data_IF_137495242669
#
_entry.id   IF_137495242669
#
_cell.length_a   1.000
_cell.length_b   1.000
_cell.length_c   1.000
_cell.angle_alpha   90.00
_cell.angle_beta   90.00
_cell.angle_gamma   90.00
#
_symmetry.space_group_name_H-M   'P 1'
#
loop_
_entity.id
_entity.type
_entity.pdbx_description
1 polymer ?
#
# COMPACT_ATOMS: atom_id res chain seq x y z
N UNK A 1 19.93 15.80 9.20
CA UNK A 1 19.55 15.73 10.70
C UNK A 1 18.31 15.12 10.21
N UNK A 2 17.18 15.75 9.59
CA UNK A 2 16.29 14.98 9.82
C UNK A 2 15.88 13.80 9.08
N UNK A 3 16.53 12.74 7.99
CA UNK A 3 16.65 11.87 7.42
C UNK A 3 17.53 10.93 8.54
N UNK A 4 17.89 11.12 9.85
CA UNK A 4 19.10 10.62 11.02
C UNK A 4 18.13 10.29 11.68
N UNK A 5 16.78 10.51 12.01
CA UNK A 5 15.69 10.48 12.83
C UNK A 5 15.09 8.88 11.97
N UNK A 6 15.29 8.90 10.89
CA UNK A 6 14.47 7.43 10.61
C UNK A 6 14.63 6.35 10.97
N UNK A 7 16.21 5.77 10.95
CA UNK A 7 16.54 5.13 11.51
C UNK A 7 16.26 4.75 12.80
N UNK A 8 16.78 5.18 14.10
CA UNK A 8 16.08 5.04 15.37
C UNK A 8 15.01 4.44 15.50
N UNK A 9 13.86 5.66 14.90
CA UNK A 9 12.57 5.60 15.25
C UNK A 9 12.05 3.85 14.24
N UNK A 10 12.53 3.31 13.19
CA UNK A 10 12.32 2.27 12.48
C UNK A 10 13.04 1.00 13.23
N UNK A 11 13.99 1.40 13.90
CA UNK A 11 14.75 0.19 14.60
C UNK A 11 13.21 -0.36 15.90
N UNK A 12 13.02 1.13 16.01
CA UNK A 12 12.17 0.81 17.74
C UNK A 12 10.81 -0.02 17.16
N UNK A 13 10.52 0.60 15.87
CA UNK A 13 8.83 0.60 15.20
C UNK A 13 8.94 -1.07 14.80
N UNK A 14 10.09 -1.89 14.53
CA UNK A 14 10.15 -2.85 14.50
C UNK A 14 9.57 -3.69 15.05
N UNK A 15 10.19 -3.81 16.66
CA UNK A 15 10.15 -5.11 17.35
C UNK A 15 8.25 -4.46 17.98
N UNK A 16 7.76 -3.40 17.92
CA UNK A 16 6.58 -3.01 18.69
C UNK A 16 5.71 -3.58 17.82
N UNK A 17 6.06 -3.05 15.87
CA UNK A 17 5.19 -3.93 15.18
C UNK A 17 5.29 -5.22 14.93
N UNK A 18 6.21 -6.09 15.03
CA UNK A 18 6.25 -7.11 15.09
C UNK A 18 5.48 -7.74 16.35
N UNK A 19 5.48 -7.58 17.59
CA UNK A 19 4.51 -7.93 18.71
C UNK A 19 3.05 -7.74 18.12
N UNK A 20 2.60 -6.39 17.74
CA UNK A 20 1.30 -6.02 17.65
C UNK A 20 0.54 -6.76 16.15
N UNK A 21 0.93 -7.36 15.54
CA UNK A 21 0.76 -8.18 13.94
C UNK A 21 0.59 -9.72 15.01
N UNK A 22 0.89 -10.03 16.11
CA UNK A 22 0.39 -10.99 16.77
C UNK A 22 -0.55 -10.98 17.85
N UNK A 23 -0.60 -10.09 18.12
CA UNK A 23 -1.59 -9.83 19.90
C UNK A 23 -2.84 -9.09 19.27
N UNK A 24 -2.90 -7.63 18.13
CA UNK A 24 -3.53 -7.29 18.20
C UNK A 24 -3.77 -6.23 16.83
N UNK A 25 -4.58 -6.97 15.80
CA UNK A 25 -5.54 -6.43 14.96
C UNK A 25 -5.71 -5.06 14.46
N UNK A 26 -5.65 -4.34 15.75
CA UNK A 26 -6.02 -2.81 15.64
C UNK A 26 -5.03 -2.41 15.54
N UNK A 27 -3.82 -2.04 16.49
CA UNK A 27 -2.94 -1.77 16.52
C UNK A 27 -2.06 -2.14 15.45
N UNK A 28 -1.47 -3.74 15.24
CA UNK A 28 -1.07 -3.79 14.03
C UNK A 28 -1.30 -2.94 12.30
N UNK A 29 -2.80 -2.40 12.61
CA UNK A 29 -2.97 -1.62 11.55
C UNK A 29 -2.59 0.43 11.42
N UNK A 30 -2.80 0.12 13.22
CA UNK A 30 -2.38 1.57 13.49
C UNK A 30 -0.74 1.68 13.49
N UNK A 31 -0.03 1.36 13.85
CA UNK A 31 1.30 1.64 14.38
C UNK A 31 2.23 2.06 12.83
N UNK A 32 1.83 1.31 11.03
CA UNK A 32 2.33 1.67 10.44
C UNK A 32 1.37 2.84 9.51
N UNK A 33 0.50 3.29 9.96
CA UNK A 33 -0.14 4.64 9.29
C UNK A 33 0.17 5.79 10.24
N UNK A 34 0.58 5.55 11.90
CA UNK A 34 1.12 6.32 12.27
C UNK A 34 2.82 6.52 12.03
N UNK A 35 3.43 5.98 11.77
CA UNK A 35 4.92 5.60 11.45
C UNK A 35 4.87 6.40 10.17
N UNK A 36 4.13 5.88 9.04
CA UNK A 36 3.86 6.48 7.60
C UNK A 36 3.77 8.04 7.57
N UNK A 37 3.08 8.36 8.39
CA UNK A 37 2.36 10.06 8.74
C UNK A 37 3.51 10.91 9.54
N UNK A 38 4.40 10.31 10.38
CA UNK A 38 5.64 10.94 10.48
C UNK A 38 7.05 10.77 9.77
N UNK A 39 7.08 9.85 8.83
CA UNK A 39 7.95 9.36 7.92
C UNK A 39 7.64 10.70 7.02
N UNK A 40 6.45 10.80 6.22
CA UNK A 40 5.93 11.71 5.52
C UNK A 40 6.30 13.62 6.05
N UNK A 41 6.35 13.46 6.77
CA UNK A 41 6.76 14.80 7.79
C UNK A 41 8.14 14.55 7.81
N UNK A 42 8.81 14.31 8.20
CA UNK A 42 10.31 13.87 8.18
C UNK A 42 10.86 14.30 7.10
N UNK A 43 10.31 13.61 5.51
CA UNK A 43 10.29 14.12 4.07
C UNK A 43 10.34 15.29 3.66
N UNK A 44 9.33 16.09 4.61
CA UNK A 44 8.58 17.22 4.33
C UNK A 44 7.58 16.94 3.09
N UNK A 45 7.04 15.57 2.80
CA UNK A 45 5.59 15.41 2.38
C UNK A 45 4.64 16.19 2.65
N UNK A 46 3.97 17.54 2.44
CA UNK A 46 2.66 17.54 2.84
C UNK A 46 1.50 16.80 1.62
N UNK A 47 0.99 16.05 2.56
CA UNK A 47 -0.10 15.37 2.13
C UNK A 47 -1.61 16.14 2.16
N UNK A 48 -2.13 16.52 1.02
CA UNK A 48 -3.91 16.86 0.51
C UNK A 48 -4.32 15.71 -0.23
N UNK A 49 -5.86 15.31 1.39
CA UNK A 49 -5.89 14.46 0.91
C UNK A 49 -7.79 15.12 0.78
N UNK A 50 -8.42 14.44 -0.60
CA UNK A 50 -9.54 15.08 -1.39
C UNK A 50 -10.69 13.72 -1.50
N UNK A 51 -11.72 13.73 -0.71
CA UNK A 51 -12.93 12.92 -0.70
C UNK A 51 -12.57 12.11 0.82
N UNK A 52 -13.29 10.83 0.76
CA UNK A 52 -12.97 10.35 2.13
C UNK A 52 -12.95 8.85 1.38
N UNK A 53 -12.33 7.98 2.73
CA UNK A 53 -11.89 6.12 2.65
C UNK A 53 -12.99 6.00 2.88
N UNK A 54 -13.52 5.13 2.18
CA UNK A 54 -14.57 3.78 2.72
C UNK A 54 -14.79 4.03 4.02
N UNK A 55 -15.86 4.57 4.93
CA UNK A 55 -16.05 4.00 6.10
C UNK A 55 -16.43 3.03 6.68
N UNK A 56 -16.94 2.01 6.11
CA UNK A 56 -18.00 1.39 6.86
C UNK A 56 -16.98 -0.62 5.59
N UNK A 57 -16.41 -1.70 6.66
CA UNK A 57 -16.16 -2.57 6.14
C UNK A 57 -15.06 -2.66 5.34
N UNK A 58 -14.59 -3.51 4.92
CA UNK A 58 -13.54 -3.52 3.87
C UNK A 58 -13.29 -3.23 2.84
N UNK A 59 -12.34 -2.33 2.20
CA UNK A 59 -12.09 -1.60 0.94
C UNK A 59 -11.05 -2.51 0.22
N UNK A 60 -10.95 -2.27 -1.31
CA UNK A 60 -10.06 -2.57 -2.02
C UNK A 60 -9.67 -1.89 -3.04
N UNK A 61 -8.83 -0.90 -2.80
CA UNK A 61 -8.65 0.84 -3.30
C UNK A 61 -7.71 0.12 -4.36
N UNK A 62 -8.02 0.85 -5.75
CA UNK A 62 -7.60 0.58 -6.48
C UNK A 62 -6.41 1.75 -7.11
N UNK A 63 -5.14 2.02 -7.14
CA UNK A 63 -4.49 3.17 -7.20
C UNK A 63 -3.78 3.26 -8.29
N UNK A 64 -3.78 4.49 -9.32
CA UNK A 64 -2.39 3.97 -10.12
C UNK A 64 -1.03 4.52 -8.96
N UNK A 65 0.38 4.17 -9.56
CA UNK A 65 1.78 3.80 -9.23
C UNK A 65 2.72 4.79 -9.89
N UNK A 66 3.21 6.08 -9.73
CA UNK A 66 4.28 6.61 -9.52
C UNK A 66 4.81 6.34 -9.05
N UNK A 67 5.52 6.48 -8.05
CA UNK A 67 6.70 6.06 -6.72
C UNK A 67 6.76 5.14 -5.98
N UNK A 68 7.86 4.91 -5.15
CA UNK A 68 8.19 4.19 -3.65
C UNK A 68 7.39 5.01 -2.90
N UNK A 69 7.36 6.55 -3.01
CA UNK A 69 6.56 7.46 -2.15
C UNK A 69 4.84 6.97 -2.17
N UNK A 70 4.49 6.43 -2.86
CA UNK A 70 2.68 6.23 -2.63
C UNK A 70 2.10 5.47 -1.87
N UNK A 71 3.56 4.50 -0.97
CA UNK A 71 3.65 3.64 -0.16
C UNK A 71 3.73 4.47 0.93
N UNK A 72 4.26 4.90 1.69
CA UNK A 72 4.22 5.58 2.77
C UNK A 72 3.40 6.96 2.77
N UNK A 73 2.99 7.41 1.46
CA UNK A 73 1.83 8.47 0.97
C UNK A 73 0.41 7.87 1.50
N UNK A 74 -0.29 7.01 0.89
CA UNK A 74 -1.51 6.02 0.96
C UNK A 74 -1.38 5.80 2.90
N UNK A 75 -0.63 5.05 3.21
CA UNK A 75 -0.48 4.74 4.31
C UNK A 75 -0.60 5.80 5.39
N UNK A 76 -0.52 7.05 5.08
CA UNK A 76 -0.50 7.90 5.85
C UNK A 76 -1.78 8.62 6.09
N UNK A 77 -2.14 8.48 4.91
CA UNK A 77 -3.96 8.98 4.40
C UNK A 77 -5.03 8.05 5.57
N UNK A 78 -4.72 6.80 5.27
CA UNK A 78 -6.06 5.64 5.70
C UNK A 78 -4.80 4.80 6.09
N UNK A 79 -5.16 3.45 7.09
CA UNK A 79 -4.67 2.58 7.83
C UNK A 79 -5.03 1.39 6.26
N UNK A 80 -3.79 0.74 5.67
CA UNK A 80 -3.94 -0.13 4.50
C UNK A 80 -3.01 -1.23 4.69
N UNK A 81 -3.40 -2.46 4.02
CA UNK A 81 -2.05 -3.22 3.56
C UNK A 81 -1.91 -2.92 1.85
N UNK A 82 -0.78 -3.67 1.47
CA UNK A 82 -1.13 -3.61 -0.07
C UNK A 82 -0.95 -4.86 -0.89
N UNK A 83 -0.69 -4.79 -1.65
CA UNK A 83 -0.76 -6.14 -2.72
C UNK A 83 0.79 -5.75 -3.67
N UNK A 84 1.64 -6.63 -3.48
CA UNK A 84 3.50 -6.68 -3.95
C UNK A 84 3.64 -7.60 -4.81
N UNK A 85 5.04 -7.60 -5.36
CA UNK A 85 5.76 -8.64 -6.37
C UNK A 85 5.61 -9.54 -5.21
N UNK A 86 6.04 -11.10 -5.02
CA UNK A 86 6.78 -11.55 -4.54
C UNK A 86 8.29 -11.65 -4.70
N UNK A 87 8.58 -10.83 -5.19
CA UNK A 87 10.35 -10.58 -5.42
C UNK A 87 10.88 -9.46 -4.37
N UNK A 88 9.78 -8.40 -3.97
CA UNK A 88 9.83 -7.43 -2.81
C UNK A 88 9.85 -8.04 -1.61
N UNK A 89 9.26 -9.07 -1.27
CA UNK A 89 9.10 -10.04 -0.57
C UNK A 89 10.78 -10.40 0.44
N UNK A 90 11.53 -10.32 -0.51
CA UNK A 90 12.70 -10.58 -0.54
C UNK A 90 14.34 -9.73 -0.52
N UNK A 91 13.95 -8.73 -0.63
CA UNK A 91 14.49 -7.17 -1.06
C UNK A 91 14.97 -7.24 0.76
N UNK A 92 16.78 -6.89 1.58
CA UNK A 92 16.63 -6.93 2.36
C UNK A 92 16.16 -5.52 3.19
N UNK A 93 15.47 -5.38 4.79
CA UNK A 93 14.58 -4.53 4.87
C UNK A 93 13.36 -4.16 4.94
N UNK A 94 13.29 -3.71 2.88
CA UNK A 94 12.06 -3.97 2.47
C UNK A 94 11.15 -5.07 2.56
N UNK A 95 11.70 -5.51 2.00
CA UNK A 95 10.84 -7.40 2.36
C UNK A 95 9.99 -7.24 4.06
N UNK A 96 11.37 -6.89 4.76
CA UNK A 96 11.21 -7.04 6.76
C UNK A 96 9.71 -5.99 6.77
N UNK A 97 10.14 -4.89 6.27
CA UNK A 97 9.07 -3.81 6.74
C UNK A 97 7.44 -4.33 6.04
N UNK A 98 7.60 -4.55 4.54
CA UNK A 98 6.57 -4.77 3.79
C UNK A 98 5.64 -6.26 4.39
N UNK A 99 6.01 -7.33 5.14
CA UNK A 99 5.75 -8.02 5.90
C UNK A 99 5.01 -7.48 7.12
N UNK A 100 5.80 -6.58 7.83
CA UNK A 100 4.98 -6.30 8.77
C UNK A 100 3.76 -4.81 8.82
N UNK A 101 3.84 -4.51 7.37
CA UNK A 101 2.87 -3.59 6.97
C UNK A 101 1.46 -4.77 6.43
N UNK A 102 2.10 -5.84 6.87
CA UNK A 102 0.94 -6.94 6.74
C UNK A 102 0.49 -6.95 4.68
N UNK A 103 1.78 -6.87 3.72
CA UNK A 103 1.73 -6.82 2.42
C UNK A 103 1.20 -8.43 2.11
N UNK A 104 0.38 -8.46 1.38
CA UNK A 104 -0.03 -9.28 0.39
C UNK A 104 1.25 -9.82 -0.93
N UNK A 105 2.04 -10.36 -0.96
CA UNK A 105 2.80 -11.36 -1.92
C UNK A 105 2.24 -11.82 -3.19
N UNK A 106 2.42 -11.51 -4.12
CA UNK A 106 1.74 -12.20 -5.35
C UNK A 106 2.92 -12.41 -5.87
N UNK A 107 2.93 -13.91 -6.27
CA UNK A 107 4.04 -14.90 -7.03
C UNK A 107 3.01 -14.96 -9.11
N UNK A 108 3.40 -14.09 -9.57
CA UNK A 108 2.87 -14.11 -11.26
C UNK A 108 2.83 -15.38 -12.03
N UNK A 109 4.05 -15.92 -11.42
CA UNK A 109 4.51 -17.32 -11.95
C UNK A 109 3.98 -18.83 -12.51
N UNK A 110 2.98 -18.53 -10.87
CA UNK A 110 2.77 -20.10 -10.80
C UNK A 110 1.58 -19.80 -10.52
N UNK A 111 0.50 -20.60 -11.33
CA UNK A 111 -1.07 -20.43 -10.91
C UNK A 111 -1.27 -20.94 -9.75
N UNK A 112 -0.72 -22.02 -8.87
CA UNK A 112 -1.25 -22.36 -7.62
C UNK A 112 -0.87 -21.33 -6.79
N UNK A 113 0.26 -20.22 -7.08
CA UNK A 113 0.36 -19.14 -5.88
C UNK A 113 -0.83 -18.18 -6.36
N UNK A 114 -1.45 -17.87 -7.17
CA UNK A 114 -2.97 -17.32 -7.45
C UNK A 114 -4.06 -17.66 -6.83
N UNK A 115 -4.19 -18.94 -6.11
CA UNK A 115 -4.89 -19.36 -5.52
C UNK A 115 -4.67 -19.08 -3.74
N UNK A 116 -3.33 -19.49 -3.33
CA UNK A 116 -2.77 -18.66 -2.40
C UNK A 116 -3.16 -17.78 -1.96
N UNK A 117 -2.77 -16.59 -3.13
CA UNK A 117 -2.81 -14.62 -2.98
C UNK A 117 -4.50 -14.24 -2.68
N UNK A 118 -5.28 -15.08 -3.64
CA UNK A 118 -6.73 -15.02 -4.10
C UNK A 118 -6.95 -15.44 -2.14
N UNK A 119 -6.62 -16.61 -1.47
CA UNK A 119 -7.17 -16.43 -0.05
C UNK A 119 -6.62 -15.67 1.18
N UNK A 120 -5.62 -15.35 0.62
CA UNK A 120 -4.70 -14.20 1.64
C UNK A 120 -5.47 -13.12 1.56
N UNK A 121 -5.85 -12.23 0.19
CA UNK A 121 -6.42 -10.84 -0.25
C UNK A 121 -8.12 -11.36 0.47
N UNK A 122 -8.21 -12.36 0.06
CA UNK A 122 -9.50 -12.04 0.67
C UNK A 122 -9.89 -12.62 2.45
N UNK A 123 -9.13 -13.15 3.13
CA UNK A 123 -9.13 -13.28 4.76
C UNK A 123 -8.52 -12.10 5.03
N UNK A 124 -7.88 -10.63 4.30
CA UNK A 124 -7.51 -9.17 4.83
C UNK A 124 -8.75 -8.99 4.60
N UNK A 125 -9.32 -8.85 3.62
CA UNK A 125 -11.26 -8.13 3.00
C UNK A 125 -11.38 -8.65 4.28
N UNK A 126 -12.11 -9.83 4.42
CA UNK A 126 -12.73 -10.89 5.21
C UNK A 126 -12.76 -10.21 7.11
N UNK A 127 -11.58 -9.40 7.27
CA UNK A 127 -11.19 -8.86 8.82
C UNK A 127 -11.76 -7.38 8.53
N UNK A 128 -12.11 -6.88 7.10
CA UNK A 128 -12.37 -5.58 7.51
C UNK A 128 -11.06 -4.63 7.10
N UNK A 129 -10.19 -5.33 6.63
CA UNK A 129 -8.92 -4.44 6.50
C UNK A 129 -9.02 -3.60 4.55
N UNK A 130 -8.48 -2.62 5.05
CA UNK A 130 -8.14 -2.34 3.26
C UNK A 130 -6.88 -2.24 3.02
N UNK A 131 -7.44 -2.75 1.46
CA UNK A 131 -6.33 -3.37 1.02
C UNK A 131 -5.97 -2.48 -0.46
N UNK A 132 -4.66 -2.32 -1.17
CA UNK A 132 -4.33 -1.23 -2.01
C UNK A 132 -3.67 -2.44 -2.81
N UNK A 133 -4.40 -2.21 -4.14
CA UNK A 133 -3.72 -2.79 -5.77
C UNK A 133 -3.07 -1.59 -6.07
N UNK A 134 -2.11 -1.81 -7.13
CA UNK A 134 -1.84 -0.97 -8.20
C UNK A 134 -1.76 -1.84 -9.49
N UNK A 135 -2.95 -2.05 -10.23
CA UNK A 135 -3.39 -2.57 -11.33
C UNK A 135 -2.02 -2.44 -12.25
N UNK A 136 -1.42 -1.47 -12.49
CA UNK A 136 0.12 -1.73 -13.92
C UNK A 136 0.81 -2.13 -13.23
N UNK A 137 1.02 -2.30 -11.86
CA UNK A 137 2.29 -3.80 -11.60
C UNK A 137 3.50 -3.13 -11.71
N UNK A 138 3.87 -1.70 -11.83
CA UNK A 138 4.94 -0.97 -11.78
C UNK A 138 4.96 0.25 -11.63
N UNK A 139 5.54 0.92 -11.31
CA UNK A 139 5.98 2.78 -11.10
C UNK A 139 5.82 2.70 -12.74
N UNK A 140 4.68 4.16 -13.20
CA UNK A 140 5.00 5.05 -13.97
C UNK A 140 5.34 5.94 -14.03
N UNK A 141 5.24 6.90 -14.75
CA UNK A 141 5.77 8.56 -15.04
C UNK A 141 5.18 9.50 -14.54
N UNK A 142 3.70 8.78 -13.65
CA UNK A 142 2.92 9.87 -13.22
C UNK A 142 2.22 11.04 -13.90
N UNK A 143 2.54 10.82 -15.93
CA UNK A 143 1.52 11.49 -16.50
C UNK A 143 0.66 10.58 -17.30
N UNK A 144 0.92 9.41 -17.45
CA UNK A 144 -0.12 8.87 -18.41
C UNK A 144 -0.28 7.42 -17.60
N UNK A 145 -1.31 6.64 -16.78
CA UNK A 145 -1.96 5.59 -16.78
C UNK A 145 -1.59 4.30 -17.03
N UNK A 146 -0.41 3.57 -16.79
CA UNK A 146 -0.30 2.19 -17.76
C UNK A 146 -1.16 1.03 -18.08
N UNK A 147 -0.67 0.42 -18.92
CA UNK A 147 -2.11 -0.79 -18.80
C UNK A 147 -2.16 -1.39 -17.79
N UNK A 148 -3.73 -1.76 -17.45
CA UNK A 148 -3.82 -2.82 -15.79
C UNK A 148 -3.57 -3.84 -16.64
N UNK A 149 -2.50 -4.79 -15.12
CA UNK A 149 -2.28 -6.08 -15.56
C UNK A 149 -3.93 -7.44 -15.12
N UNK A 150 -4.29 -7.60 -16.34
CA UNK A 150 -5.33 -8.52 -16.25
C UNK A 150 -4.79 -9.66 -15.08
N UNK A 151 -3.74 -10.18 -14.91
CA UNK A 151 -3.55 -11.20 -13.66
C UNK A 151 -3.41 -10.65 -12.35
N UNK A 152 -3.84 -9.50 -12.24
CA UNK A 152 -3.78 -8.91 -11.11
C UNK A 152 -5.15 -8.44 -10.41
N UNK A 153 -5.91 -8.09 -11.83
CA UNK A 153 -7.45 -7.79 -11.50
C UNK A 153 -8.31 -8.87 -11.31
N UNK A 154 -7.64 -10.25 -12.20
CA UNK A 154 -8.09 -11.21 -11.61
C UNK A 154 -8.18 -11.98 -10.91
N UNK A 155 -6.94 -12.22 -10.14
CA UNK A 155 -6.63 -12.38 -8.87
C UNK A 155 -7.91 -11.80 -7.61
N UNK A 156 -7.44 -10.62 -7.94
CA UNK A 156 -8.03 -9.74 -7.05
C UNK A 156 -9.63 -10.23 -6.80
N UNK A 157 -10.37 -10.10 -8.44
CA UNK A 157 -11.84 -10.54 -8.68
C UNK A 157 -12.37 -11.51 -7.79
N UNK A 158 -11.44 -12.59 -8.20
CA UNK A 158 -11.50 -14.32 -7.61
C UNK A 158 -11.87 -13.90 -6.25
N UNK A 159 -11.02 -13.24 -5.50
CA UNK A 159 -10.92 -13.06 -3.82
C UNK A 159 -12.06 -12.14 -3.71
N UNK A 160 -13.05 -11.17 -3.86
CA UNK A 160 -14.19 -10.59 -4.19
C UNK A 160 -15.12 -11.56 -4.58
N UNK A 161 -15.25 -12.45 -5.25
CA UNK A 161 -16.39 -13.39 -5.30
C UNK A 161 -16.45 -14.85 -4.66
N UNK A 162 -15.65 -15.20 -3.82
CA UNK A 162 -15.49 -16.11 -3.00
C UNK A 162 -16.21 -15.66 -1.70
N UNK A 163 -17.52 -16.58 -2.45
CA UNK A 163 -18.66 -17.15 -1.06
C UNK A 163 -18.89 -15.95 0.15
N UNK A 164 -18.78 -14.66 0.17
CA UNK A 164 -19.06 -13.81 1.06
C UNK A 164 -20.08 -12.96 1.70
N UNK A 165 -20.50 -13.33 2.64
CA UNK A 165 -21.84 -12.45 3.02
C UNK A 165 -21.30 -10.98 3.31
N UNK A 166 -19.85 -10.51 3.59
CA UNK A 166 -19.11 -9.30 3.65
C UNK A 166 -19.38 -8.25 2.78
N UNK A 167 -19.89 -7.23 2.55
CA UNK A 167 -19.56 -6.65 1.55
C UNK A 167 -18.28 -5.55 1.21
N UNK A 168 -17.55 -5.46 0.11
CA UNK A 168 -16.18 -4.80 0.07
C UNK A 168 -16.72 -3.45 -1.09
N UNK A 169 -16.18 -2.65 -0.57
CA UNK A 169 -16.10 -1.45 -0.95
C UNK A 169 -15.15 -1.27 -2.19
N UNK A 170 -15.34 -0.99 -3.47
CA UNK A 170 -14.35 -0.66 -4.37
C UNK A 170 -13.98 0.32 -4.58
N UNK A 171 -12.74 0.94 -3.92
CA UNK A 171 -12.58 2.74 -4.21
C UNK A 171 -10.98 2.45 -4.64
N UNK A 172 -11.78 3.76 -6.15
CA UNK A 172 -10.48 4.23 -6.93
C UNK A 172 -10.07 5.63 -6.44
N UNK A 173 -8.79 5.12 -6.19
CA UNK A 173 -7.70 6.63 -5.28
C UNK A 173 -6.55 6.82 -6.66
N UNK A 174 -6.32 8.27 -6.77
CA UNK A 174 -5.03 8.74 -7.57
C UNK A 174 -3.92 9.43 -6.77
N UNK A 175 -3.39 9.28 -6.64
CA UNK A 175 -1.80 9.81 -6.73
C UNK A 175 -1.31 10.98 -7.70
N UNK A 176 -0.91 11.66 -7.51
CA UNK A 176 -0.41 13.07 -7.89
C UNK A 176 0.30 13.82 -7.18
N UNK A 177 1.78 14.02 -7.84
CA UNK A 177 2.67 14.76 -7.41
C UNK A 177 2.73 15.93 -7.72
N UNK A 178 2.35 17.28 -7.33
CA UNK A 178 1.73 18.45 -7.46
C UNK A 178 3.22 19.82 -7.43
N UNK A 179 3.91 19.36 -6.28
CA UNK A 179 4.80 20.64 -5.94
C UNK A 179 6.01 19.64 -5.22
N UNK A 180 7.28 20.66 -5.75
CA UNK A 180 8.68 20.07 -4.96
C UNK A 180 8.83 21.72 -4.56
N UNK A 181 9.89 21.72 -3.68
CA UNK A 181 10.21 23.02 -2.86
C UNK A 181 8.74 24.11 -2.84
N UNK A 182 7.91 24.13 -3.12
CA UNK A 182 6.61 24.78 -2.87
C UNK A 182 5.92 25.43 -4.69
N UNK A 183 7.12 25.27 -5.90
CA UNK A 183 7.07 25.12 -7.18
C UNK A 183 5.88 23.64 -7.76
N UNK A 184 5.36 24.18 -8.69
CA UNK A 184 4.72 23.27 -9.25
C UNK A 184 5.45 22.65 -10.04
N UNK A 185 5.41 21.56 -10.06
CA UNK A 185 5.97 20.03 -10.99
C UNK A 185 6.07 19.88 -12.40
N UNK A 186 6.69 20.61 -12.87
CA UNK A 186 6.77 20.08 -14.77
C UNK A 186 6.70 18.56 -15.00
N UNK A 187 6.39 18.24 -16.36
CA UNK A 187 5.50 16.89 -17.21
C UNK A 187 7.39 16.02 -16.73
N UNK A 188 8.21 16.20 -17.18
CA UNK A 188 9.77 16.10 -16.54
C UNK A 188 10.41 15.74 -15.59
N UNK A 189 10.00 16.62 -14.72
CA UNK A 189 10.26 16.39 -12.79
C UNK A 189 8.97 15.39 -12.27
N UNK A 190 7.54 15.09 -12.70
CA UNK A 190 7.06 14.06 -12.55
C UNK A 190 7.78 13.09 -12.64
N UNK A 191 8.29 12.84 -13.93
CA UNK A 191 8.85 11.27 -14.31
C UNK A 191 10.22 11.03 -13.58
N UNK A 192 11.14 11.67 -12.73
CA UNK A 192 11.66 11.35 -11.62
C UNK A 192 11.38 11.60 -10.06
N UNK A 193 10.13 11.60 -10.14
CA UNK A 193 9.61 10.86 -8.50
C UNK A 193 9.87 9.73 -8.54
#
# INVERSE_FOLDING_TARGET
LRLAMIAPITLVGIPLQWAAVRTSPRVAKLIPHLYHRMLCRILGVRLVVRGEPAKNGAALIVANHVSWLDIPVISAATPVSFIAKAEVGTWPMVGLLARLQRTVFIDRTRRAATAATNTAVAARLGRGDAVVLFPEGTTGDGIRILPFRSSLVGAVRDALTDGRDTPVNLQPLTITYARRGGLPLSDAEQADI
#
